data_IF_992986991690
#
_entry.id   IF_992986991690
#
_cell.length_a   1.000
_cell.length_b   1.000
_cell.length_c   1.000
_cell.angle_alpha   90.00
_cell.angle_beta   90.00
_cell.angle_gamma   90.00
#
_symmetry.space_group_name_H-M   'P 1'
#
loop_
_entity.id
_entity.type
_entity.pdbx_description
1 polymer ?
#
# COMPACT_ATOMS: atom_id res chain seq x y z
N UNK A 1 -10.52 -9.45 2.49
CA UNK A 1 -11.73 -9.26 1.56
C UNK A 1 -10.92 -8.71 0.44
N UNK A 2 -10.08 -8.82 0.09
CA UNK A 2 -9.23 -8.03 -0.83
C UNK A 2 -8.70 -8.98 -1.67
N UNK A 3 -9.28 -9.54 -3.26
CA UNK A 3 -8.72 -10.32 -3.97
C UNK A 3 -7.65 -10.40 -4.22
N UNK A 4 -6.76 -11.26 -4.10
CA UNK A 4 -5.40 -11.64 -4.45
C UNK A 4 -4.53 -10.63 -3.94
N UNK A 5 -4.98 -10.27 -2.19
CA UNK A 5 -4.22 -9.15 -1.36
C UNK A 5 -2.57 -10.62 -1.06
N UNK A 6 -2.64 -11.52 -0.76
CA UNK A 6 -1.53 -12.59 -0.53
C UNK A 6 -0.61 -12.42 -1.68
N UNK A 7 -1.20 -12.29 -2.93
CA UNK A 7 -0.33 -12.03 -4.39
C UNK A 7 0.51 -10.80 -3.95
N UNK A 8 -0.28 -9.76 -3.92
CA UNK A 8 0.50 -8.15 -3.70
C UNK A 8 1.40 -8.17 -2.72
N UNK A 9 1.19 -8.87 -1.50
CA UNK A 9 2.40 -9.15 -0.54
C UNK A 9 3.62 -9.81 -0.87
N UNK A 10 3.40 -10.98 -1.62
CA UNK A 10 4.41 -11.41 -2.07
C UNK A 10 5.19 -11.39 -3.20
N UNK A 11 4.55 -10.28 -4.00
CA UNK A 11 5.16 -9.04 -4.93
C UNK A 11 5.71 -7.99 -4.21
N UNK A 12 5.50 -7.13 -3.28
CA UNK A 12 6.18 -6.18 -2.41
C UNK A 12 7.22 -7.20 -1.81
N UNK A 13 7.19 -8.31 -1.06
CA UNK A 13 8.54 -8.94 -0.97
C UNK A 13 9.48 -9.10 -2.10
N UNK A 14 9.29 -9.15 -2.93
CA UNK A 14 10.13 -9.56 -4.31
C UNK A 14 10.85 -8.16 -4.84
N UNK A 15 9.72 -7.60 -4.90
CA UNK A 15 10.00 -5.74 -4.88
C UNK A 15 11.09 -5.06 -3.78
N UNK A 16 11.26 -5.56 -2.82
CA UNK A 16 12.03 -5.08 -2.06
C UNK A 16 13.17 -5.29 -2.35
N UNK A 17 13.31 -7.28 -2.67
CA UNK A 17 14.57 -7.98 -2.77
C UNK A 17 15.27 -7.27 -3.57
N UNK A 18 14.41 -6.47 -4.79
CA UNK A 18 15.13 -6.09 -5.58
C UNK A 18 15.71 -4.81 -6.28
N UNK A 19 15.23 -3.91 -5.50
CA UNK A 19 14.82 -2.30 -4.76
C UNK A 19 15.20 -1.85 -3.78
N UNK A 20 15.63 -2.39 -2.75
CA UNK A 20 16.10 -1.69 -1.50
C UNK A 20 17.05 -1.93 -1.75
N UNK A 21 17.93 -0.40 -1.50
CA UNK A 21 19.46 -0.20 -1.61
C UNK A 21 19.51 0.19 -0.09
N UNK A 22 21.33 -0.70 -0.06
CA UNK A 22 21.57 -0.66 1.87
C UNK A 22 22.04 0.92 1.83
N UNK A 23 22.15 1.18 3.61
CA UNK A 23 22.04 2.23 4.23
C UNK A 23 20.94 3.04 3.90
N UNK A 24 19.23 2.54 3.63
CA UNK A 24 18.14 3.49 2.88
C UNK A 24 17.42 2.92 4.18
N UNK A 25 15.85 3.46 3.88
CA UNK A 25 14.59 3.29 4.35
C UNK A 25 14.01 2.68 3.53
N UNK A 26 13.16 1.95 3.89
CA UNK A 26 11.72 1.76 3.35
C UNK A 26 10.68 2.24 4.76
N UNK A 27 9.19 2.84 3.51
CA UNK A 27 8.84 3.29 4.40
C UNK A 27 7.36 2.44 3.87
N UNK A 28 6.35 2.04 5.03
CA UNK A 28 4.89 1.40 5.14
C UNK A 28 3.67 2.53 5.56
N UNK A 29 3.35 3.10 4.75
CA UNK A 29 2.34 4.68 4.77
C UNK A 29 1.09 3.73 5.08
N UNK A 30 0.13 3.85 5.98
CA UNK A 30 -1.26 3.29 6.39
C UNK A 30 -0.82 2.22 7.16
N UNK A 31 0.28 1.49 7.67
CA UNK A 31 0.59 -0.29 7.55
C UNK A 31 -0.37 -0.83 8.42
N UNK A 32 -1.55 -0.33 9.15
CA UNK A 32 -3.09 -1.04 9.69
C UNK A 32 -1.89 -2.20 10.63
N UNK A 33 -2.18 -3.58 10.30
CA UNK A 33 -1.69 -4.38 11.03
C UNK A 33 -0.36 -5.12 10.44
N UNK A 34 0.37 -4.03 9.57
CA UNK A 34 1.47 -4.15 9.48
C UNK A 34 2.26 -5.70 8.07
N UNK A 35 1.23 -6.13 7.58
CA UNK A 35 1.45 -6.83 6.73
C UNK A 35 2.17 -6.38 5.55
N UNK A 36 1.80 -5.22 4.66
CA UNK A 36 3.36 -4.83 3.69
C UNK A 36 4.66 -4.88 4.70
N UNK A 37 4.58 -3.99 5.47
CA UNK A 37 5.78 -4.15 6.57
C UNK A 37 6.87 -5.28 6.62
N UNK A 38 6.02 -6.33 7.05
CA UNK A 38 6.77 -7.89 7.23
C UNK A 38 6.97 -8.08 6.14
N UNK A 39 5.96 -8.18 4.65
CA UNK A 39 6.38 -8.65 3.52
C UNK A 39 7.42 -7.86 3.11
N UNK A 40 7.91 -6.48 2.97
CA UNK A 40 9.26 -5.92 2.79
C UNK A 40 10.61 -6.37 3.19
N UNK A 41 10.54 -7.05 4.86
CA UNK A 41 11.40 -7.31 5.62
C UNK A 41 12.02 -8.67 5.25
N UNK A 42 10.62 -9.87 5.12
CA UNK A 42 10.83 -11.02 4.29
C UNK A 42 11.52 -11.06 3.05
N UNK A 43 11.63 -9.84 1.85
CA UNK A 43 12.75 -9.96 0.97
C UNK A 43 13.97 -9.02 1.24
N UNK A 44 13.70 -7.80 1.97
CA UNK A 44 15.03 -7.16 1.86
C UNK A 44 16.32 -8.23 2.35
N UNK A 45 17.28 -7.88 1.53
CA UNK A 45 18.70 -8.57 1.74
C UNK A 45 19.38 -7.29 1.89
N UNK A 46 19.67 -6.03 1.82
CA UNK A 46 20.64 -4.92 1.48
C UNK A 46 20.67 -4.82 3.25
N UNK A 47 22.16 -4.69 3.26
CA UNK A 47 22.58 -4.43 4.90
C UNK A 47 21.98 -2.37 4.77
N UNK A 48 22.11 -2.12 6.53
CA UNK A 48 21.81 -1.35 7.26
C UNK A 48 20.13 -0.43 6.90
N UNK A 49 19.56 -1.43 6.39
CA UNK A 49 18.18 -1.06 6.18
C UNK A 49 17.07 -0.87 7.25
N UNK A 50 16.39 0.26 7.48
CA UNK A 50 15.33 0.20 7.77
C UNK A 50 13.89 0.18 7.49
N UNK A 51 12.79 0.01 8.12
CA UNK A 51 11.32 -0.40 7.65
C UNK A 51 10.83 0.79 8.90
N UNK A 52 9.75 1.75 7.86
CA UNK A 52 9.29 2.97 9.10
C UNK A 52 7.87 2.75 8.23
N UNK A 53 7.05 2.01 9.74
CA UNK A 53 5.60 2.08 9.23
C UNK A 53 4.93 3.14 10.04
N UNK A 54 4.13 3.75 9.79
CA UNK A 54 3.02 4.57 10.05
C UNK A 54 1.71 4.17 9.75
N UNK A 55 1.41 4.62 10.94
CA UNK A 55 -0.53 4.67 11.17
C UNK A 55 -0.85 5.47 11.98
N UNK A 56 -2.50 6.00 12.04
CA UNK A 56 -2.95 7.05 13.07
C UNK A 56 -3.72 6.90 13.71
N UNK A 57 -3.82 5.09 13.71
CA UNK A 57 -4.54 4.36 14.83
C UNK A 57 -3.44 3.75 16.22
N UNK A 58 -4.01 4.01 17.09
CA UNK A 58 -3.38 4.03 18.40
C UNK A 58 -3.21 2.43 18.46
N UNK A 59 -4.79 1.67 18.15
CA UNK A 59 -5.26 0.60 18.03
C UNK A 59 -4.73 -0.35 17.36
N UNK A 60 -4.42 0.19 16.29
CA UNK A 60 -3.62 -0.72 15.35
C UNK A 60 -2.02 -1.02 15.27
N UNK A 61 -1.63 0.52 16.32
CA UNK A 61 -0.43 0.11 16.24
C UNK A 61 -0.06 -0.48 17.32
N UNK A 62 -0.70 -0.58 17.94
CA UNK A 62 -0.40 -1.86 19.42
C UNK A 62 -0.83 -3.29 19.01
N UNK A 63 -1.52 -3.58 17.84
CA UNK A 63 -1.89 -4.73 17.27
C UNK A 63 -0.81 -4.91 16.85
N UNK A 64 -0.20 -4.07 16.09
CA UNK A 64 0.46 -4.46 14.93
C UNK A 64 1.90 -4.65 15.57
N UNK A 65 2.31 -3.71 16.30
CA UNK A 65 3.57 -4.24 17.85
C UNK A 65 3.43 -5.83 17.77
N UNK A 66 2.24 -6.55 18.05
CA UNK A 66 2.55 -7.67 18.79
C UNK A 66 2.75 -8.58 17.62
N UNK A 67 2.52 -8.03 16.74
CA UNK A 67 2.15 -9.38 15.27
C UNK A 67 3.60 -9.32 14.63
N UNK A 68 4.21 -7.83 14.86
CA UNK A 68 5.72 -7.51 14.24
C UNK A 68 6.82 -8.38 15.47
N UNK A 69 6.53 -8.57 16.77
CA UNK A 69 7.48 -9.14 17.51
C UNK A 69 6.86 -10.86 17.56
N UNK A 70 6.13 -11.16 17.19
CA UNK A 70 5.52 -12.40 17.04
C UNK A 70 6.22 -13.15 15.66
N UNK A 71 6.19 -12.26 14.71
CA UNK A 71 6.61 -12.49 13.18
C UNK A 71 8.41 -12.23 13.69
N UNK A 72 9.09 -11.56 14.70
CA UNK A 72 10.21 -11.68 14.37
C UNK A 72 10.96 -12.78 15.29
N UNK A 73 9.96 -13.48 16.20
CA UNK A 73 10.92 -14.59 17.09
C UNK A 73 11.66 -16.00 16.53
N UNK A 74 11.80 -15.84 15.33
CA UNK A 74 12.66 -17.08 14.62
C UNK A 74 13.66 -16.74 13.42
N UNK A 75 13.87 -15.32 13.50
CA UNK A 75 14.63 -14.71 12.50
C UNK A 75 16.21 -14.47 12.76
N UNK A 76 16.85 -15.05 12.55
CA UNK A 76 18.46 -14.26 13.34
C UNK A 76 18.93 -13.07 12.93
N UNK A 77 18.40 -12.62 11.48
CA UNK A 77 18.78 -11.79 10.98
C UNK A 77 17.25 -10.91 10.25
N UNK A 78 16.98 -9.94 10.58
CA UNK A 78 15.95 -9.15 10.00
C UNK A 78 16.11 -7.82 10.14
N UNK A 79 15.34 -6.89 8.84
CA UNK A 79 15.53 -5.63 9.47
C UNK A 79 14.39 -4.81 10.03
N UNK A 80 15.26 -3.69 10.70
CA UNK A 80 14.03 -3.77 12.05
C UNK A 80 13.10 -2.93 11.82
N UNK A 81 11.77 -2.60 12.04
CA UNK A 81 10.70 -2.25 11.88
C UNK A 81 10.58 -1.54 13.05
N UNK A 82 10.07 0.06 12.82
CA UNK A 82 10.19 0.83 13.82
C UNK A 82 8.29 2.02 13.30
N UNK A 83 7.59 1.41 14.20
CA UNK A 83 5.93 1.79 14.60
C UNK A 83 6.61 3.34 14.94
N UNK A 84 5.46 4.05 14.07
CA UNK A 84 5.19 5.46 14.45
C UNK A 84 3.39 5.87 14.34
N UNK A 85 2.89 6.33 15.40
CA UNK A 85 1.75 6.33 15.97
C UNK A 85 1.80 8.03 14.75
N UNK A 86 0.97 8.14 14.33
CA UNK A 86 0.50 10.06 13.55
C UNK A 86 0.17 9.46 12.27
N UNK A 87 -0.33 10.68 11.43
CA UNK A 87 -0.57 11.31 10.00
C UNK A 87 0.45 11.38 9.35
N UNK A 88 0.43 10.31 8.09
CA UNK A 88 0.97 10.39 6.93
C UNK A 88 1.64 11.83 6.35
N UNK A 89 0.48 12.59 6.75
CA UNK A 89 1.08 13.93 6.36
C UNK A 89 1.97 14.62 7.07
N UNK A 90 2.14 14.61 8.32
CA UNK A 90 3.08 14.77 9.12
C UNK A 90 4.58 14.30 9.20
N UNK A 91 4.86 13.19 8.38
CA UNK A 91 5.95 12.36 8.46
C UNK A 91 6.76 12.95 7.13
N UNK A 92 8.09 13.07 6.97
CA UNK A 92 9.47 13.30 6.81
C UNK A 92 9.77 11.92 5.88
N UNK A 93 9.91 12.21 4.64
CA UNK A 93 10.05 10.44 4.13
C UNK A 93 11.74 11.10 3.58
N UNK A 94 12.89 10.10 3.50
CA UNK A 94 13.65 10.70 3.29
C UNK A 94 15.07 9.46 3.56
N UNK A 95 15.57 9.49 2.17
CA UNK A 95 16.58 8.48 1.84
C UNK A 95 15.48 7.06 1.64
N UNK A 96 14.88 7.34 1.29
CA UNK A 96 13.99 6.03 1.10
C UNK A 96 14.31 4.96 -0.69
N UNK A 97 14.31 4.34 -0.40
CA UNK A 97 14.94 3.43 -1.76
C UNK A 97 13.54 2.18 -1.54
N UNK A 98 12.16 2.38 -1.11
CA UNK A 98 11.03 2.02 -1.18
C UNK A 98 9.98 2.22 -0.12
N UNK A 99 8.70 2.96 -1.11
CA UNK A 99 7.39 3.14 -0.12
C UNK A 99 6.09 2.62 -0.91
N UNK A 100 5.95 1.99 0.48
CA UNK A 100 4.28 1.30 0.02
C UNK A 100 3.23 1.97 0.57
N UNK A 101 2.39 2.14 -0.23
CA UNK A 101 1.00 2.63 0.19
C UNK A 101 -0.08 1.28 -0.13
N UNK A 102 -0.15 0.80 0.67
CA UNK A 102 -1.19 -0.20 0.57
C UNK A 102 -2.73 -0.41 0.55
N UNK A 103 -3.94 0.15 -0.41
CA UNK A 103 -4.74 0.65 -0.08
C UNK A 103 -4.94 1.73 1.72
N UNK A 104 -3.97 2.53 1.00
CA UNK A 104 -4.16 3.91 1.86
C UNK A 104 -4.37 5.25 1.54
N UNK A 105 -3.91 5.20 -0.13
CA UNK A 105 -4.27 6.84 -0.70
C UNK A 105 -5.77 7.49 -0.74
N UNK A 106 -6.85 5.90 -1.02
CA UNK A 106 -8.19 5.78 -0.84
C UNK A 106 -8.84 6.70 0.29
N UNK A 107 -8.19 6.70 1.14
CA UNK A 107 -8.58 7.51 2.20
C UNK A 107 -8.05 8.69 2.48
N UNK A 108 -7.02 8.92 1.41
CA UNK A 108 -6.93 10.25 1.69
C UNK A 108 -7.46 11.69 0.92
N UNK A 109 -8.22 12.57 1.37
CA UNK A 109 -8.84 13.68 1.03
C UNK A 109 -8.13 13.96 -0.81
N UNK A 110 -9.17 14.67 -1.52
CA UNK A 110 -8.58 13.88 -2.91
C UNK A 110 -7.34 15.27 -3.72
N UNK A 111 -7.96 16.07 -3.14
CA UNK A 111 -7.12 17.73 -3.07
C UNK A 111 -5.80 17.56 -2.07
N UNK A 112 -5.21 16.55 -1.31
CA UNK A 112 -4.22 15.91 -0.69
C UNK A 112 -3.38 15.17 -1.09
N UNK A 113 -3.85 14.50 -2.01
CA UNK A 113 -3.03 13.11 -2.66
C UNK A 113 -2.18 13.60 -3.87
N UNK A 114 -1.77 14.79 -4.45
CA UNK A 114 -1.01 14.79 -5.19
C UNK A 114 0.24 15.48 -4.38
N UNK A 115 -0.27 16.53 -3.00
CA UNK A 115 0.86 16.97 -2.09
C UNK A 115 1.89 15.77 -1.51
N UNK A 116 0.99 14.73 -1.19
CA UNK A 116 1.64 13.47 -0.51
C UNK A 116 2.53 12.71 -1.29
N UNK A 117 1.94 12.49 -2.54
CA UNK A 117 2.90 11.65 -3.55
C UNK A 117 3.84 12.46 -3.96
N UNK A 118 4.04 13.89 -3.95
CA UNK A 118 5.10 14.82 -4.12
C UNK A 118 5.87 14.39 -3.11
N UNK A 119 5.62 14.17 -1.97
CA UNK A 119 6.49 14.29 -0.50
C UNK A 119 7.39 12.90 -0.99
N UNK A 120 6.83 12.04 -1.06
CA UNK A 120 7.22 10.22 -1.74
C UNK A 120 8.02 10.88 -2.61
N UNK A 121 7.97 11.24 -3.82
CA UNK A 121 8.75 11.33 -4.91
C UNK A 121 10.08 11.77 -4.24
N UNK A 122 9.90 13.04 -3.43
CA UNK A 122 11.17 13.76 -3.43
C UNK A 122 11.98 13.30 -2.43
N UNK A 123 11.45 12.53 -1.11
CA UNK A 123 12.00 11.87 -0.74
C UNK A 123 12.91 10.28 -1.20
N UNK A 124 12.17 9.82 -1.91
CA UNK A 124 12.79 8.63 -2.86
C UNK A 124 14.28 8.89 -2.85
N UNK A 125 15.00 8.22 -3.49
CA UNK A 125 16.73 8.01 -3.85
C UNK A 125 16.23 7.72 -5.52
N UNK A 126 17.43 8.18 -6.24
CA UNK A 126 17.73 7.06 -7.48
C UNK A 126 17.79 6.06 -7.71
N UNK A 127 16.95 5.22 -8.27
CA UNK A 127 16.28 4.48 -8.33
C UNK A 127 15.12 3.71 -7.69
N UNK A 128 15.49 4.24 -6.64
CA UNK A 128 14.26 4.30 -5.42
C UNK A 128 12.59 4.14 -6.28
N UNK A 129 11.57 3.01 -5.45
CA UNK A 129 10.63 2.15 -5.95
C UNK A 129 9.25 3.38 -4.90
N UNK A 130 8.34 3.61 -5.90
CA UNK A 130 6.60 3.60 -4.76
C UNK A 130 5.98 1.95 -5.14
N UNK A 131 5.31 1.48 -4.35
CA UNK A 131 4.29 0.39 -4.99
C UNK A 131 2.59 0.86 -4.44
N UNK A 132 2.12 1.68 -5.09
CA UNK A 132 0.95 1.57 -4.80
C UNK A 132 -0.15 1.01 -4.93
N UNK A 133 -1.21 0.12 -3.89
CA UNK A 133 -2.04 -0.21 -4.15
C UNK A 133 -3.96 0.13 -3.61
N UNK A 134 -4.47 -0.13 -4.79
CA UNK A 134 -5.83 0.98 -4.40
C UNK A 134 -6.78 0.20 -4.90
N UNK A 135 -8.37 0.63 -4.05
CA UNK A 135 -9.61 0.18 -5.32
C UNK A 135 -9.80 1.31 -6.45
N UNK A 136 -10.01 1.13 -6.97
CA UNK A 136 -10.48 1.26 -8.24
C UNK A 136 -11.68 1.41 -8.79
N UNK A 137 -11.80 2.62 -10.30
CA UNK A 137 -13.39 2.72 -10.47
C UNK A 137 -13.17 2.82 -11.81
N UNK A 138 -14.43 2.35 -12.71
CA UNK A 138 -14.31 2.38 -14.35
C UNK A 138 -14.82 3.55 -14.85
N UNK A 139 -15.33 4.14 -15.78
CA UNK A 139 -15.57 5.19 -16.16
C UNK A 139 -16.74 4.71 -16.94
N UNK A 140 -16.73 3.57 -17.72
CA UNK A 140 -18.02 2.82 -18.13
C UNK A 140 -18.63 2.09 -17.08
N UNK A 141 -19.86 2.97 -16.89
CA UNK A 141 -20.80 1.75 -15.98
C UNK A 141 -21.33 0.66 -16.51
N UNK A 142 -21.52 0.19 -17.30
CA UNK A 142 -21.72 -1.12 -17.38
C UNK A 142 -20.30 -2.02 -16.97
N UNK A 143 -19.67 -2.23 -17.07
CA UNK A 143 -18.20 -2.54 -16.88
C UNK A 143 -18.22 -2.38 -15.39
N UNK A 144 -18.48 -1.55 -14.64
CA UNK A 144 -18.11 -1.05 -12.75
C UNK A 144 -18.85 -1.95 -12.09
N UNK A 145 -20.22 -1.82 -12.92
CA UNK A 145 -21.44 -2.63 -12.17
C UNK A 145 -20.78 -4.30 -12.24
N UNK A 146 -20.51 -4.86 -13.96
CA UNK A 146 -19.94 -6.34 -13.70
C UNK A 146 -18.68 -6.60 -12.75
N UNK A 147 -17.66 -5.55 -12.53
CA UNK A 147 -16.88 -5.62 -11.32
C UNK A 147 -16.83 -5.84 -10.16
N UNK A 148 -18.06 -5.02 -10.07
CA UNK A 148 -19.01 -4.83 -8.52
C UNK A 148 -19.53 -6.20 -8.23
N UNK A 149 -20.33 -6.22 -9.10
CA UNK A 149 -20.71 -8.18 -8.81
C UNK A 149 -20.06 -9.26 -9.22
N UNK A 150 -18.79 -9.07 -9.74
CA UNK A 150 -17.64 -9.99 -9.19
C UNK A 150 -17.17 -10.29 -8.08
N UNK A 151 -16.83 -9.11 -7.27
CA UNK A 151 -16.61 -8.70 -6.23
C UNK A 151 -17.44 -9.27 -4.98
N UNK A 152 -18.56 -9.27 -5.01
CA UNK A 152 -19.42 -9.33 -4.53
C UNK A 152 -19.25 -11.32 -4.38
N UNK A 153 -19.42 -11.61 -5.49
CA UNK A 153 -19.78 -12.77 -5.14
C UNK A 153 -18.26 -13.46 -5.06
N UNK A 154 -17.23 -12.80 -5.52
CA UNK A 154 -16.38 -13.46 -4.64
C UNK A 154 -15.94 -13.52 -2.66
N UNK A 155 -16.40 -12.22 -2.72
CA UNK A 155 -16.92 -12.66 -1.16
C UNK A 155 -17.86 -13.61 -0.48
N UNK A 156 -18.93 -13.90 -1.47
CA UNK A 156 -19.31 -15.14 -0.52
C UNK A 156 -19.01 -16.02 -1.47
N UNK A 157 -18.08 -16.54 -2.14
CA UNK A 157 -17.09 -17.51 -2.37
C UNK A 157 -16.39 -17.90 -0.93
N UNK A 158 -16.33 -16.38 -0.43
CA UNK A 158 -14.86 -16.67 0.95
C UNK A 158 -15.96 -16.85 2.23
N UNK A 159 -17.05 -16.88 2.00
CA UNK A 159 -17.81 -17.16 3.52
C UNK A 159 -18.51 -15.60 3.68
N UNK A 160 -17.92 -14.71 3.46
CA UNK A 160 -19.41 -13.36 3.36
C UNK A 160 -20.94 -13.60 3.74
N UNK A 161 -21.67 -13.00 4.54
CA UNK A 161 -22.91 -12.60 4.03
C UNK A 161 -23.08 -11.88 3.64
N UNK A 162 -24.46 -11.46 3.13
CA UNK A 162 -24.88 -10.22 2.55
C UNK A 162 -25.04 -9.56 3.30
N UNK A 163 -25.37 -9.26 4.89
CA UNK A 163 -25.35 -8.53 6.02
C UNK A 163 -23.82 -8.09 6.08
N UNK A 164 -23.22 -8.99 6.00
CA UNK A 164 -21.84 -8.27 6.29
C UNK A 164 -20.67 -7.57 5.15
N UNK A 165 -21.39 -7.71 3.48
CA UNK A 165 -21.46 -7.23 2.84
C UNK A 165 -21.42 -5.83 2.57
N UNK A 166 -22.79 -5.67 2.99
CA UNK A 166 -23.64 -4.49 2.94
C UNK A 166 -23.28 -3.77 3.78
N UNK A 167 -23.22 -3.95 5.15
CA UNK A 167 -22.33 -3.30 6.61
C UNK A 167 -20.73 -3.07 5.86
N UNK A 168 -20.04 -3.75 5.43
CA UNK A 168 -18.65 -3.15 5.09
C UNK A 168 -18.94 -2.15 3.95
N UNK A 169 -19.71 -2.30 3.09
CA UNK A 169 -19.44 -1.27 1.92
C UNK A 169 -20.43 0.33 2.60
N UNK A 170 -21.30 -0.11 3.44
CA UNK A 170 -21.74 1.62 3.63
C UNK A 170 -20.78 1.96 4.42
N UNK A 171 -19.73 1.20 5.43
CA UNK A 171 -18.82 1.83 6.32
C UNK A 171 -17.55 2.79 5.29
N UNK A 172 -17.37 1.84 4.21
CA UNK A 172 -15.78 2.21 3.77
C UNK A 172 -16.21 3.36 2.68
N UNK A 173 -18.08 3.26 2.01
CA UNK A 173 -18.46 4.24 0.74
C UNK A 173 -18.16 5.52 1.71
N UNK A 174 -18.41 6.28 3.12
CA UNK A 174 -18.26 7.09 4.00
C UNK A 174 -17.17 8.08 3.51
N UNK A 175 -16.05 6.82 3.85
CA UNK A 175 -14.42 7.63 3.69
C UNK A 175 -14.13 7.19 2.91
N UNK A 176 -14.16 6.00 2.08
CA UNK A 176 -13.12 5.99 0.64
C UNK A 176 -13.45 6.94 -0.74
N UNK A 177 -12.72 7.33 -1.50
CA UNK A 177 -12.62 8.03 -2.75
C UNK A 177 -11.86 7.50 -3.83
N UNK A 178 -12.32 5.89 -3.88
CA UNK A 178 -11.55 5.31 -5.31
C UNK A 178 -11.93 6.55 -6.36
N UNK A 179 -10.60 6.36 -7.04
CA UNK A 179 -10.27 7.01 -8.71
C UNK A 179 -10.11 6.14 -9.71
N UNK A 180 -9.76 6.16 -10.61
CA UNK A 180 -9.78 5.92 -11.64
C UNK A 180 -7.96 4.93 -12.02
N UNK A 181 -7.23 4.41 -12.68
CA UNK A 181 -6.37 3.80 -12.89
C UNK A 181 -5.66 5.28 -13.89
N UNK A 182 -6.09 5.89 -14.63
CA UNK A 182 -5.82 6.79 -15.24
C UNK A 182 -5.35 7.73 -14.34
N UNK A 183 -6.38 7.94 -13.61
CA UNK A 183 -6.47 9.41 -12.78
C UNK A 183 -4.47 8.86 -12.16
N UNK A 184 -5.03 8.17 -11.16
CA UNK A 184 -3.20 7.22 -10.33
C UNK A 184 -2.05 7.78 -11.16
N UNK A 185 -2.09 7.06 -12.31
CA UNK A 185 -1.13 7.08 -13.27
C UNK A 185 -0.62 8.76 -13.60
N UNK A 186 -1.98 9.28 -13.88
CA UNK A 186 -1.33 10.77 -14.05
C UNK A 186 -1.06 11.70 -13.26
N UNK A 187 -1.20 11.15 -11.82
CA UNK A 187 -1.04 11.80 -10.73
C UNK A 187 0.76 11.54 -10.32
N UNK A 188 0.98 10.49 -10.60
CA UNK A 188 2.30 9.91 -10.35
C UNK A 188 3.17 10.26 -11.77
N UNK A 189 2.82 10.59 -12.72
CA UNK A 189 3.60 11.63 -13.65
C UNK A 189 3.96 12.95 -13.27
N UNK A 190 2.73 13.57 -12.54
CA UNK A 190 2.79 15.36 -12.30
C UNK A 190 3.63 14.85 -11.59
N UNK A 191 4.10 13.98 -9.96
CA UNK A 191 5.09 14.73 -9.55
C UNK A 191 6.62 13.75 -9.74
N UNK A 192 6.41 13.40 -11.23
CA UNK A 192 8.11 12.98 -11.68
C UNK A 192 8.35 12.45 -12.12
N UNK A 193 7.54 10.89 -11.41
CA UNK A 193 8.10 9.92 -12.40
C UNK A 193 7.81 9.63 -13.84
N UNK A 194 8.67 8.98 -14.43
CA UNK A 194 8.68 8.83 -15.94
C UNK A 194 7.75 8.01 -16.34
N UNK A 195 7.36 6.80 -15.62
CA UNK A 195 5.97 5.88 -15.61
C UNK A 195 5.66 5.57 -14.32
N UNK A 196 4.70 4.74 -14.79
CA UNK A 196 3.85 3.98 -13.50
C UNK A 196 2.84 3.28 -14.03
N UNK A 197 3.50 2.12 -13.47
CA UNK A 197 2.56 0.46 -14.61
C UNK A 197 1.91 0.21 -13.35
N UNK A 198 0.74 -0.63 -13.69
CA UNK A 198 0.18 -1.45 -12.92
C UNK A 198 0.48 -3.41 -13.65
N UNK A 199 1.07 -3.69 -12.63
CA UNK A 199 1.87 -4.70 -12.33
C UNK A 199 0.72 -5.75 -11.90
N UNK A 200 -0.13 -5.41 -11.18
CA UNK A 200 -1.51 -6.29 -10.85
C UNK A 200 -2.58 -5.85 -10.91
N UNK A 201 -3.94 -6.24 -11.20
CA UNK A 201 -5.05 -6.10 -11.20
C UNK A 201 -5.98 -7.23 -11.23
N UNK A 202 -7.25 -7.00 -10.30
CA UNK A 202 -8.38 -8.13 -9.96
C UNK A 202 -9.27 -7.13 -9.73
N UNK A 203 -10.52 -7.62 -10.95
CA UNK A 203 -11.69 -6.58 -10.38
C UNK A 203 -11.41 -5.30 -10.44
N UNK A 204 -11.53 -4.83 -9.10
CA UNK A 204 -11.71 -3.17 -8.66
C UNK A 204 -10.25 -3.03 -8.04
N UNK A 205 -9.22 -3.88 -7.39
CA UNK A 205 -8.15 -3.70 -6.92
C UNK A 205 -7.21 -3.63 -7.99
N UNK A 206 -6.36 -2.34 -7.50
CA UNK A 206 -5.09 -2.61 -8.49
C UNK A 206 -4.02 -2.32 -7.98
N UNK A 207 -2.22 -2.75 -8.23
CA UNK A 207 -1.32 -2.05 -7.98
C UNK A 207 -0.31 -1.98 -8.66
N UNK A 208 -0.09 -0.59 -8.49
CA UNK A 208 1.31 0.04 -9.42
C UNK A 208 2.57 0.06 -9.06
N UNK A 209 3.30 0.14 -10.00
CA UNK A 209 5.06 0.32 -9.23
C UNK A 209 5.75 1.86 -10.35
N UNK A 210 5.91 2.28 -9.51
CA UNK A 210 6.63 3.38 -10.04
C UNK A 210 7.89 3.86 -9.33
N UNK A 211 9.02 4.04 -10.64
CA UNK A 211 10.36 3.80 -10.31
C UNK A 211 11.01 5.03 -10.03
N UNK A 212 11.93 5.84 -9.67
CA UNK A 212 12.50 7.15 -9.30
C UNK A 212 13.43 7.13 -10.62
N UNK A 213 13.89 8.23 -11.57
CA UNK A 213 14.93 8.23 -12.13
C UNK A 213 16.11 8.64 -11.98
#
# INVERSE_FOLDING_TARGET
SVPGYNTILGMISDIAGRYVQAHSHCYDLGCSLGAASIAMRNGISADNCHIISIDNSPAMIDRCKTIIHTASAHESRSTPIRLICDDIANITIENASMVVLNFTLQFIPVDKRLLLLQKVYDGLLPGGTLVLSEKVVFTDEPHQQLMTELYHNFKRANGYSELEIAQKRTALEAVMRPETLEVHKQRLKDVGFNSADTWFQCMTFASLIAIKS
#
